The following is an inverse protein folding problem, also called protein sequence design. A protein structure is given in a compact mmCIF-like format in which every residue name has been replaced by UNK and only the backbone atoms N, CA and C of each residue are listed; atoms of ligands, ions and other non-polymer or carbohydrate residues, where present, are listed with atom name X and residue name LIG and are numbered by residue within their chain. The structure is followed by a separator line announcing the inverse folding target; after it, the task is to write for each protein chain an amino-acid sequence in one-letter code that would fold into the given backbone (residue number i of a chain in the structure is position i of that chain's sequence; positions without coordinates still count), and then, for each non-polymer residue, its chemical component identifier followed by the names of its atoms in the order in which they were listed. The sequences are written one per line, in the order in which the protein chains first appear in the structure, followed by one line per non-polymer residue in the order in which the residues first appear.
data_IF_515088437472
#
_entry.id   IF_515088437472
#
_cell.length_a   1.000
_cell.length_b   1.000
_cell.length_c   1.000
_cell.angle_alpha   90.00
_cell.angle_beta   90.00
_cell.angle_gamma   90.00
#
_symmetry.space_group_name_H-M   'P 1'
#
loop_
_entity.id
_entity.type
_entity.pdbx_description
1 polymer ?
#
# COMPACT_ATOMS: atom_id res chain seq x y z
N UNK A 1 -23.46 -16.78 -16.80
CA UNK A 1 -21.47 -16.84 -16.10
C UNK A 1 -21.27 -18.21 -16.18
N UNK A 2 -20.64 -18.74 -17.68
CA UNK A 2 -19.96 -20.13 -16.92
C UNK A 2 -18.52 -19.77 -16.57
N UNK A 3 -18.82 -20.76 -14.96
CA UNK A 3 -17.60 -21.18 -14.55
C UNK A 3 -16.66 -21.81 -15.14
N UNK A 4 -15.77 -21.85 -15.88
CA UNK A 4 -14.62 -22.44 -16.55
C UNK A 4 -13.83 -23.12 -16.11
N UNK A 5 -13.99 -23.89 -15.05
CA UNK A 5 -13.26 -24.62 -14.12
C UNK A 5 -12.91 -25.76 -15.21
N UNK A 6 -11.92 -25.92 -15.50
CA UNK A 6 -11.73 -27.45 -15.61
C UNK A 6 -12.50 -28.05 -15.23
N UNK A 7 -12.99 -30.04 -15.92
CA UNK A 7 -12.96 -30.81 -14.91
C UNK A 7 -12.27 -31.21 -13.79
N UNK A 8 -10.62 -31.02 -14.74
CA UNK A 8 -9.42 -31.46 -13.79
C UNK A 8 -9.06 -31.55 -12.28
N UNK A 9 -9.50 -29.73 -12.25
CA UNK A 9 -8.77 -29.13 -11.64
C UNK A 9 -10.02 -29.18 -10.17
N UNK A 10 -11.34 -29.28 -10.75
CA UNK A 10 -12.24 -29.80 -9.39
C UNK A 10 -12.26 -31.25 -8.99
N UNK A 11 -11.88 -32.36 -9.39
CA UNK A 11 -11.76 -33.56 -9.54
C UNK A 11 -10.30 -33.37 -8.64
N UNK A 12 -9.07 -32.91 -9.00
CA UNK A 12 -7.82 -33.03 -7.95
C UNK A 12 -8.70 -32.07 -6.82
N UNK A 13 -9.15 -31.17 -6.63
CA UNK A 13 -9.59 -30.72 -5.27
C UNK A 13 -10.85 -31.98 -4.18
N UNK A 14 -11.70 -31.94 -5.07
CA UNK A 14 -12.05 -33.51 -4.50
C UNK A 14 -11.76 -34.60 -3.57
N UNK A 15 -10.49 -35.08 -4.85
CA UNK A 15 -9.70 -35.78 -4.67
C UNK A 15 -9.06 -35.82 -3.25
N UNK A 16 -9.08 -34.16 -2.65
CA UNK A 16 -8.06 -34.27 -1.73
C UNK A 16 -6.56 -33.96 -1.92
N UNK A 17 -5.91 -33.79 -3.33
CA UNK A 17 -4.47 -33.64 -3.94
C UNK A 17 -4.05 -32.20 -3.83
N UNK A 18 -5.11 -31.37 -3.64
CA UNK A 18 -4.67 -30.07 -2.91
C UNK A 18 -6.15 -29.81 -2.30
N UNK A 19 -5.40 -28.44 -1.31
CA UNK A 19 -6.45 -27.82 -0.33
C UNK A 19 -7.68 -27.36 -1.01
N UNK A 20 -8.76 -27.22 -0.59
CA UNK A 20 -10.08 -26.61 -1.22
C UNK A 20 -9.87 -25.26 -1.30
N UNK A 21 -9.06 -24.36 0.13
CA UNK A 21 -9.14 -23.02 0.28
C UNK A 21 -7.47 -22.34 -0.20
N UNK A 22 -6.38 -23.44 -1.17
CA UNK A 22 -5.78 -23.13 -1.33
C UNK A 22 -5.55 -21.86 -2.78
N UNK A 23 -5.19 -20.94 -2.31
CA UNK A 23 -5.07 -20.37 -3.29
C UNK A 23 -3.70 -20.91 -4.55
N UNK A 24 -4.19 -20.24 -6.27
CA UNK A 24 -3.17 -20.37 -6.90
C UNK A 24 -1.81 -19.68 -7.35
N UNK A 25 -0.69 -19.44 -6.48
CA UNK A 25 0.06 -18.24 -6.40
C UNK A 25 1.32 -18.82 -5.69
N UNK A 26 2.54 -18.15 -6.49
CA UNK A 26 3.49 -18.49 -5.75
C UNK A 26 3.69 -17.98 -4.27
N UNK A 27 4.30 -18.69 -3.07
CA UNK A 27 4.06 -18.48 -2.08
C UNK A 27 4.86 -17.15 -1.56
N UNK A 28 4.23 -16.53 -0.54
CA UNK A 28 5.39 -15.66 -0.26
C UNK A 28 6.23 -15.75 0.70
N UNK A 29 7.07 -14.41 0.39
CA UNK A 29 9.03 -14.72 0.92
C UNK A 29 8.96 -14.61 2.33
N UNK A 30 7.95 -13.81 3.07
CA UNK A 30 8.01 -13.56 4.46
C UNK A 30 6.76 -14.43 5.05
N UNK A 31 6.97 -14.52 6.38
CA UNK A 31 5.99 -15.32 7.03
C UNK A 31 4.45 -14.31 7.45
N UNK A 32 3.44 -14.95 7.72
CA UNK A 32 2.18 -14.36 7.38
C UNK A 32 2.93 -13.25 8.62
N UNK A 33 2.93 -13.49 9.60
CA UNK A 33 3.44 -13.11 11.50
C UNK A 33 4.44 -11.79 10.89
N UNK A 34 5.65 -11.78 9.74
CA UNK A 34 6.58 -10.75 9.21
C UNK A 34 5.60 -9.91 8.49
N UNK A 35 4.99 -10.38 7.67
CA UNK A 35 3.98 -9.77 6.47
C UNK A 35 3.36 -9.07 7.24
N UNK A 36 2.52 -9.19 8.62
CA UNK A 36 2.07 -8.33 9.28
C UNK A 36 2.54 -7.29 10.13
N UNK A 37 3.61 -7.43 10.30
CA UNK A 37 4.29 -6.64 10.73
C UNK A 37 4.81 -5.22 10.05
N UNK A 38 5.15 -5.57 8.92
CA UNK A 38 5.71 -4.69 7.63
C UNK A 38 4.07 -3.65 7.29
N UNK A 39 2.97 -4.87 7.18
CA UNK A 39 1.47 -3.96 6.46
C UNK A 39 1.55 -3.18 7.75
N UNK A 40 1.52 -3.13 8.89
CA UNK A 40 1.54 -2.53 10.35
C UNK A 40 2.23 -1.40 10.49
N UNK A 41 3.67 -1.50 9.99
CA UNK A 41 4.36 -0.72 10.36
C UNK A 41 3.94 0.50 9.07
N UNK A 42 3.75 -0.10 7.84
CA UNK A 42 3.30 0.73 6.34
C UNK A 42 2.10 1.75 6.90
N UNK A 43 0.84 0.96 7.74
CA UNK A 43 -0.09 1.74 8.40
C UNK A 43 0.26 2.98 8.95
N UNK A 44 1.24 2.75 9.81
CA UNK A 44 1.59 3.24 10.90
C UNK A 44 2.13 4.68 10.09
N UNK A 45 3.46 4.63 8.98
CA UNK A 45 4.08 5.78 8.59
C UNK A 45 2.75 6.39 7.84
N UNK A 46 1.85 5.94 7.22
CA UNK A 46 0.98 6.56 6.86
C UNK A 46 -0.19 7.21 7.00
N UNK A 47 -0.22 7.23 8.65
CA UNK A 47 -0.82 7.56 9.69
C UNK A 47 -0.16 9.00 9.85
N UNK A 48 0.91 8.68 10.01
CA UNK A 48 1.62 10.47 10.49
C UNK A 48 1.96 11.08 9.05
N UNK A 49 1.35 10.80 7.73
CA UNK A 49 1.30 11.62 6.68
C UNK A 49 2.65 11.13 6.04
N UNK A 50 3.41 10.18 6.30
CA UNK A 50 4.62 9.85 5.81
C UNK A 50 4.29 8.43 4.97
N UNK A 51 3.69 8.97 3.63
CA UNK A 51 3.44 8.16 2.79
C UNK A 51 4.76 7.37 2.27
N UNK A 52 4.80 5.75 2.30
CA UNK A 52 5.98 5.41 1.61
C UNK A 52 6.03 5.25 -0.19
N UNK A 53 7.06 5.95 -0.78
CA UNK A 53 6.51 5.33 -2.57
C UNK A 53 6.69 3.94 -2.77
N UNK A 54 6.85 3.40 -3.23
CA UNK A 54 6.77 2.31 -3.95
C UNK A 54 8.00 1.70 -4.45
N UNK A 55 8.49 2.96 -4.58
CA UNK A 55 10.76 2.20 -5.11
C UNK A 55 11.19 1.89 -3.62
N UNK A 56 10.60 3.02 -2.75
CA UNK A 56 11.62 3.06 -1.04
C UNK A 56 10.76 1.56 -0.57
N UNK A 57 9.72 1.30 -0.82
CA UNK A 57 9.43 0.18 -0.11
C UNK A 57 10.17 -0.89 -0.45
N UNK A 58 10.48 -1.09 -1.71
CA UNK A 58 10.63 -2.46 -2.77
C UNK A 58 12.74 -2.11 -2.17
N UNK A 59 13.03 -1.32 -1.85
CA UNK A 59 14.61 -1.38 -1.88
C UNK A 59 14.76 -1.35 -0.18
N UNK A 60 13.65 -1.15 0.84
CA UNK A 60 13.36 -1.67 2.09
C UNK A 60 13.48 -3.24 2.12
N UNK A 61 12.43 -3.62 1.46
CA UNK A 61 12.68 -5.37 1.07
C UNK A 61 13.63 -5.83 0.71
N UNK A 62 14.36 -5.28 -0.14
CA UNK A 62 15.66 -5.67 -1.01
C UNK A 62 16.49 -5.77 0.00
N UNK A 63 16.78 -4.73 0.97
CA UNK A 63 17.53 -4.60 1.89
C UNK A 63 17.47 -5.80 3.19
N UNK A 64 16.03 -5.95 3.34
CA UNK A 64 15.69 -7.29 4.18
C UNK A 64 16.26 -8.68 3.51
N UNK A 65 15.73 -8.80 2.59
CA UNK A 65 15.89 -9.63 2.16
C UNK A 65 17.66 -10.15 1.94
N UNK A 66 18.45 -9.13 1.40
CA UNK A 66 20.08 -9.37 1.12
C UNK A 66 20.37 -9.24 2.97
N UNK A 67 20.13 -9.15 4.03
CA UNK A 67 20.60 -8.84 5.41
C UNK A 67 20.33 -10.97 5.85
N UNK A 68 18.97 -11.29 5.55
CA UNK A 68 18.76 -12.47 5.89
C UNK A 68 19.09 -13.61 5.46
N UNK A 69 19.61 -13.01 3.52
CA UNK A 69 20.52 -14.43 2.48
C UNK A 69 19.50 -14.90 2.53
N UNK A 70 17.76 -14.77 2.19
CA UNK A 70 17.26 -15.98 2.36
C UNK A 70 17.45 -16.15 0.47
N UNK A 71 16.90 -17.51 0.10
CA UNK A 71 16.50 -18.13 -1.26
C UNK A 71 14.88 -16.99 -1.84
N UNK A 72 15.31 -15.88 -2.77
CA UNK A 72 14.29 -15.21 -3.66
C UNK A 72 13.99 -16.01 -4.84
N UNK A 73 12.75 -16.23 -5.54
CA UNK A 73 12.51 -16.11 -6.84
C UNK A 73 12.73 -14.95 -7.71
N UNK A 74 13.59 -13.71 -6.82
CA UNK A 74 13.65 -12.44 -7.65
C UNK A 74 14.61 -12.53 -8.21
N UNK A 75 14.54 -11.88 -9.24
CA UNK A 75 15.89 -11.20 -9.92
C UNK A 75 16.79 -10.48 -9.04
N UNK A 76 17.89 -10.87 -9.02
CA UNK A 76 19.02 -9.57 -8.53
C UNK A 76 18.24 -9.33 -6.74
N UNK A 77 17.51 -10.41 -6.34
CA UNK A 77 17.13 -10.10 -4.97
C UNK A 77 16.08 -9.04 -5.17
N UNK A 78 15.68 -8.09 -5.42
CA UNK A 78 15.24 -7.07 -5.83
C UNK A 78 13.40 -7.51 -5.85
N UNK A 79 12.19 -7.33 -5.41
CA UNK A 79 11.03 -7.40 -5.66
C UNK A 79 10.72 -6.66 -6.94
N UNK A 80 9.67 -7.57 -7.62
CA UNK A 80 9.38 -6.44 -8.64
C UNK A 80 7.99 -5.77 -8.13
N UNK A 81 6.84 -5.04 -9.02
CA UNK A 81 6.20 -4.09 -9.34
C UNK A 81 4.96 -5.20 -8.61
N UNK A 82 4.76 -6.63 -9.48
CA UNK A 82 4.10 -7.33 -9.63
C UNK A 82 3.80 -8.19 -7.86
N UNK A 83 5.29 -8.14 -7.40
CA UNK A 83 5.22 -8.69 -6.00
C UNK A 83 4.73 -7.47 -4.84
N UNK A 84 4.77 -6.10 -5.34
CA UNK A 84 4.07 -5.09 -4.44
C UNK A 84 2.59 -5.10 -4.04
N UNK A 85 2.25 -5.39 -5.69
CA UNK A 85 0.46 -5.53 -5.98
C UNK A 85 -0.07 -6.82 -5.30
N UNK A 86 0.34 -7.21 -5.15
CA UNK A 86 0.37 -9.05 -4.63
C UNK A 86 -0.14 -8.99 -3.35
N UNK A 87 1.38 -8.05 -2.33
CA UNK A 87 1.52 -7.63 -0.86
C UNK A 87 0.09 -7.03 -0.75
N UNK A 88 -0.07 -5.73 -1.37
CA UNK A 88 -0.82 -4.89 -0.83
C UNK A 88 -2.10 -5.38 -1.14
N UNK A 89 -2.64 -5.80 -2.03
CA UNK A 89 -3.83 -7.84 -2.12
C UNK A 89 -4.10 -8.58 -1.04
N UNK A 90 -2.97 -9.06 -0.66
CA UNK A 90 -3.28 -10.25 0.93
C UNK A 90 -2.98 -9.39 1.82
N UNK A 91 -2.42 -7.98 2.06
CA UNK A 91 -2.54 -7.48 3.20
C UNK A 91 -3.93 -6.28 3.40
N UNK A 92 -5.00 -6.03 2.44
CA UNK A 92 -5.46 -4.94 2.43
C UNK A 92 -6.28 -4.77 3.69
N UNK A 93 -6.67 -5.88 4.06
CA UNK A 93 -7.54 -5.49 5.50
C UNK A 93 -6.12 -4.71 6.60
N UNK A 94 -4.81 -4.72 6.56
CA UNK A 94 -4.53 -3.77 7.56
C UNK A 94 -3.99 -2.29 7.30
N UNK A 95 -3.58 -2.19 5.53
CA UNK A 95 -2.97 -1.30 4.81
C UNK A 95 -4.25 -0.81 4.66
N UNK A 96 -5.06 0.11 5.35
CA UNK A 96 -5.87 1.26 5.67
C UNK A 96 -4.96 2.36 4.63
N UNK A 97 -6.52 2.88 3.90
CA UNK A 97 -5.76 4.12 2.90
C UNK A 97 -6.94 5.05 3.79
N UNK A 98 -5.40 5.97 3.73
CA UNK A 98 -5.79 7.17 4.80
C UNK A 98 -6.76 7.87 4.64
N UNK A 99 -7.59 8.03 5.44
CA UNK A 99 -8.50 8.66 5.78
C UNK A 99 -8.04 10.65 5.55
N UNK A 100 -8.79 11.19 4.51
CA UNK A 100 -7.98 12.23 4.02
C UNK A 100 -8.70 13.11 5.55
N UNK A 101 -8.57 13.91 6.24
CA UNK A 101 -8.66 14.56 7.47
C UNK A 101 -9.47 15.89 7.28
N UNK A 102 -10.58 16.54 7.51
CA UNK A 102 -11.41 17.70 6.72
C UNK A 102 -10.11 18.64 6.66
N UNK A 103 -9.17 18.83 7.24
CA UNK A 103 -8.33 20.08 7.14
C UNK A 103 -7.72 19.93 5.48
N UNK A 104 -7.14 18.54 5.69
CA UNK A 104 -6.66 18.29 4.05
C UNK A 104 -7.48 18.28 3.29
N UNK A 105 -8.49 18.00 3.05
CA UNK A 105 -9.48 17.78 2.02
C UNK A 105 -9.74 20.03 1.69
N UNK A 106 -9.71 20.72 2.82
CA UNK A 106 -9.78 21.99 2.73
C UNK A 106 -8.67 22.38 2.18
N UNK A 107 -7.36 22.13 2.44
CA UNK A 107 -5.99 22.45 2.09
C UNK A 107 -5.69 21.96 0.55
N UNK A 108 -6.20 20.57 0.15
CA UNK A 108 -6.03 20.53 -1.39
C UNK A 108 -7.52 21.45 -2.27
N UNK A 109 -8.54 21.88 -1.79
CA UNK A 109 -9.15 22.49 -2.64
C UNK A 109 -8.89 24.25 -2.34
N UNK A 110 -7.77 24.09 -2.11
CA UNK A 110 -7.12 26.01 -2.38
C UNK A 110 -6.82 25.93 -3.69
N UNK A 111 -7.31 26.91 -4.13
CA UNK A 111 -6.63 27.22 -5.64
C UNK A 111 -5.78 28.77 -5.68
N UNK A 112 -4.56 28.84 -5.97
CA UNK A 112 -3.55 30.24 -5.92
C UNK A 112 -4.70 31.46 -5.55
N UNK A 113 -5.94 31.38 -6.65
CA UNK A 113 -6.55 32.70 -6.50
C UNK A 113 -7.30 32.90 -5.39
N UNK A 114 -7.39 32.00 -4.54
CA UNK A 114 -8.14 32.38 -3.39
C UNK A 114 -7.20 32.25 -2.04
N UNK A 115 -5.91 31.99 -2.17
CA UNK A 115 -5.05 32.59 -1.36
C UNK A 115 -4.59 33.56 -1.53
N UNK A 116 -4.40 34.47 -2.41
CA UNK A 116 -3.92 35.74 -3.31
C UNK A 116 -5.17 36.77 -2.36
N UNK A 117 -6.04 36.32 -2.37
CA UNK A 117 -7.21 37.46 -2.24
C UNK A 117 -7.22 37.21 -0.56
N UNK A 118 -6.75 36.96 0.18
CA UNK A 118 -6.76 36.47 1.34
C UNK A 118 -5.75 37.40 2.12
N UNK A 119 -4.51 37.40 1.67
CA UNK A 119 -3.31 38.22 1.86
C UNK A 119 -3.43 39.69 1.70
N UNK A 120 -3.89 40.08 1.01
CA UNK A 120 -4.37 41.66 0.52
C UNK A 120 -5.43 42.41 1.35
N UNK A 121 -6.65 41.34 1.49
CA UNK A 121 -7.46 42.20 2.30
C UNK A 121 -7.36 42.13 4.06
N UNK A 122 -6.06 41.21 4.59
CA UNK A 122 -5.70 40.84 5.68
C UNK A 122 -4.68 42.60 6.06
N UNK A 123 -4.27 43.50 5.10
CA UNK A 123 -4.08 44.78 5.33
C UNK A 123 -4.54 45.87 5.04
N UNK A 124 -5.56 45.89 4.97
CA UNK A 124 -6.86 47.51 4.79
C UNK A 124 -7.31 47.86 5.74
N UNK A 125 -7.28 46.71 6.80
CA UNK A 125 -8.19 46.94 7.90
C UNK A 125 -7.01 48.35 9.34
N UNK A 126 -5.79 48.50 8.67
CA UNK A 126 -4.81 49.23 9.89
C UNK A 126 -4.74 50.84 8.95
N UNK A 127 -5.48 51.21 8.45
CA UNK A 127 -5.29 52.67 7.45
C UNK A 127 -6.28 53.65 7.62
N UNK A 128 -7.41 53.08 8.50
CA UNK A 128 -8.50 53.98 8.77
C UNK A 128 -9.08 54.36 10.27
N UNK A 129 -7.86 54.53 11.12
CA UNK A 129 -7.85 55.74 12.25
C UNK A 129 -6.70 56.79 12.03
N UNK A 130 -7.06 57.46 11.02
CA UNK A 130 -6.42 58.97 11.41
C UNK A 130 -7.54 60.31 11.32
#
# INVERSE_FOLDING_TARGET
MDNDLSYSMSYRRWKGEVDIFKLNGPSSIFNEAEEEKIARWLSEMAQRGMGLRMVEFLDFVESVVKKEKRKTPFKDGRPGKTWYYAFMRRNAHIISSRIETPLELKRSKLTKEKTDLLWICGSTVLETFS
#
